data_IF_915076130802
#
_entry.id   IF_915076130802
#
_cell.length_a   1.000
_cell.length_b   1.000
_cell.length_c   1.000
_cell.angle_alpha   90.00
_cell.angle_beta   90.00
_cell.angle_gamma   90.00
#
_symmetry.space_group_name_H-M   'P 1'
#
loop_
_entity.id
_entity.type
_entity.pdbx_description
1 polymer ?
#
# COMPACT_ATOMS: atom_id res chain seq x y z
N UNK A 1 -11.50 8.16 -15.75
CA UNK A 1 -11.01 8.47 -16.47
C UNK A 1 -11.64 8.68 -17.79
N UNK A 2 -12.63 7.80 -17.98
CA UNK A 2 -13.22 7.63 -19.36
C UNK A 2 -13.96 9.19 -19.57
N UNK A 3 -14.41 9.35 -18.67
CA UNK A 3 -15.19 11.01 -18.58
C UNK A 3 -14.19 12.30 -19.29
N UNK A 4 -12.83 11.98 -18.69
CA UNK A 4 -12.03 12.76 -19.38
C UNK A 4 -11.80 12.47 -21.33
N UNK A 5 -12.24 11.74 -21.31
CA UNK A 5 -11.34 10.89 -22.85
C UNK A 5 -11.93 12.46 -23.74
N UNK A 6 -13.36 13.00 -23.79
CA UNK A 6 -13.64 13.43 -25.04
C UNK A 6 -13.21 14.89 -24.91
N UNK A 7 -12.45 15.47 -23.63
CA UNK A 7 -11.44 16.59 -23.13
C UNK A 7 -9.99 16.07 -23.83
N UNK A 8 -9.65 15.57 -24.40
CA UNK A 8 -8.70 14.92 -24.97
C UNK A 8 -7.59 14.81 -23.57
N UNK A 9 -7.90 14.23 -22.81
CA UNK A 9 -6.99 14.63 -21.11
C UNK A 9 -6.70 13.02 -21.39
N UNK A 10 -5.72 12.69 -20.84
CA UNK A 10 -5.18 11.56 -20.33
C UNK A 10 -4.65 11.53 -18.98
N UNK A 11 -5.27 10.27 -18.25
CA UNK A 11 -5.26 10.60 -16.69
C UNK A 11 -4.61 8.81 -16.37
N UNK A 12 -3.15 9.12 -15.81
CA UNK A 12 -2.64 7.62 -15.71
C UNK A 12 -2.92 7.33 -14.23
N UNK A 13 -2.74 6.24 -13.98
CA UNK A 13 -3.22 6.28 -12.04
C UNK A 13 -1.51 5.09 -11.61
N UNK A 14 -0.96 5.69 -10.94
CA UNK A 14 0.42 5.19 -10.27
C UNK A 14 0.05 4.59 -8.83
N UNK A 15 0.46 3.19 -8.61
CA UNK A 15 -0.01 2.10 -7.83
C UNK A 15 1.14 1.46 -6.70
N UNK A 16 1.96 2.83 -6.39
CA UNK A 16 3.23 2.26 -5.56
C UNK A 16 2.80 0.92 -4.35
N UNK A 17 3.70 -0.24 -4.39
CA UNK A 17 3.45 -1.02 -3.46
C UNK A 17 4.19 -0.52 -2.62
N UNK A 18 5.07 -1.36 -1.46
CA UNK A 18 5.93 -0.96 -0.35
C UNK A 18 7.01 -0.45 -0.72
N UNK A 19 7.06 1.09 -0.17
CA UNK A 19 7.80 1.74 -0.46
C UNK A 19 8.93 2.26 0.88
N UNK A 20 10.12 3.04 1.47
CA UNK A 20 10.48 3.77 2.20
C UNK A 20 9.81 4.79 2.02
N UNK A 21 8.99 5.33 2.79
CA UNK A 21 8.99 6.68 2.76
C UNK A 21 8.50 7.35 4.39
N UNK A 22 8.82 8.66 4.52
CA UNK A 22 8.09 9.58 6.17
C UNK A 22 6.70 8.63 6.23
N UNK A 23 5.88 8.55 5.44
CA UNK A 23 4.45 7.88 5.38
C UNK A 23 4.60 6.32 6.32
N UNK A 24 5.07 5.86 5.61
CA UNK A 24 5.80 4.48 5.88
C UNK A 24 7.14 4.32 7.49
N UNK A 25 7.13 5.42 8.26
CA UNK A 25 8.33 5.55 9.25
C UNK A 25 7.55 4.70 10.17
N UNK A 26 8.40 3.79 10.48
CA UNK A 26 8.31 2.97 11.68
C UNK A 26 7.66 3.19 13.01
N UNK A 27 8.67 4.21 13.64
CA UNK A 27 8.68 4.75 14.80
C UNK A 27 7.54 5.97 14.99
N UNK A 28 6.88 6.53 13.97
CA UNK A 28 6.01 6.99 13.56
C UNK A 28 4.42 6.40 14.04
N UNK A 29 4.66 5.42 13.00
CA UNK A 29 3.39 4.47 12.94
C UNK A 29 3.23 3.43 14.05
N UNK A 30 4.30 3.26 14.74
CA UNK A 30 3.70 2.10 15.87
C UNK A 30 3.63 3.47 17.01
N UNK A 31 4.40 4.23 17.33
CA UNK A 31 3.63 5.34 18.54
C UNK A 31 2.01 6.03 18.12
N UNK A 32 2.02 5.73 16.92
CA UNK A 32 0.25 6.38 16.03
C UNK A 32 -0.57 5.41 16.57
N UNK A 33 -0.01 4.04 16.39
CA UNK A 33 -0.83 2.64 16.73
C UNK A 33 -1.07 2.70 18.01
N UNK A 34 0.03 2.77 19.04
CA UNK A 34 0.04 3.00 20.66
C UNK A 34 -1.03 3.79 20.93
N UNK A 35 -1.10 4.84 20.78
CA UNK A 35 -1.33 5.86 21.14
C UNK A 35 -3.72 5.96 20.76
N UNK A 36 -3.10 5.28 19.50
CA UNK A 36 -5.18 4.88 19.71
C UNK A 36 -5.00 3.68 20.47
N UNK A 37 -4.50 2.21 20.14
CA UNK A 37 -4.71 1.95 21.09
C UNK A 37 -5.21 2.05 22.47
N UNK A 38 -4.15 3.08 23.68
CA UNK A 38 -4.81 3.75 24.66
C UNK A 38 -5.86 4.16 25.00
N UNK A 39 -6.64 4.99 23.84
CA UNK A 39 -7.58 5.76 23.52
C UNK A 39 -9.02 4.77 23.41
N UNK A 40 -8.71 3.80 23.11
CA UNK A 40 -9.99 2.87 22.84
C UNK A 40 -10.86 2.54 24.04
N UNK A 41 -12.16 2.29 24.04
CA UNK A 41 -12.92 1.74 25.18
C UNK A 41 -12.38 0.62 25.33
N UNK A 42 -12.58 0.15 26.71
CA UNK A 42 -12.20 -1.25 26.83
C UNK A 42 -13.30 -2.44 26.63
N UNK A 43 -14.35 -2.39 26.24
CA UNK A 43 -14.93 -3.41 25.05
C UNK A 43 -14.04 -3.42 24.02
N UNK A 44 -13.47 -2.26 23.65
CA UNK A 44 -12.74 -2.69 22.40
C UNK A 44 -11.44 -3.34 21.93
N UNK A 45 -11.12 -3.10 23.29
CA UNK A 45 -9.65 -3.57 23.78
C UNK A 45 -10.14 -5.17 24.26
N UNK A 46 -10.80 -5.21 24.94
CA UNK A 46 -10.87 -6.85 25.29
C UNK A 46 -11.34 -7.58 24.21
N UNK A 47 -12.00 -7.25 23.11
CA UNK A 47 -12.53 -7.41 21.91
C UNK A 47 -11.29 -8.26 20.85
N UNK A 48 -10.45 -7.45 21.06
CA UNK A 48 -9.16 -7.40 20.26
C UNK A 48 -8.03 -8.96 21.02
N UNK A 49 -8.47 -8.05 22.33
CA UNK A 49 -6.81 -8.54 22.91
C UNK A 49 -5.81 -7.88 23.19
N UNK A 50 -4.80 -7.79 24.14
CA UNK A 50 -3.16 -7.48 23.96
C UNK A 50 -2.01 -8.18 23.42
N UNK A 51 -2.60 -9.16 22.91
CA UNK A 51 -1.93 -10.18 22.54
C UNK A 51 -1.98 -9.42 20.53
N UNK A 52 -3.38 -9.35 20.15
CA UNK A 52 -3.28 -9.21 19.17
C UNK A 52 -2.67 -7.84 18.41
N UNK A 53 -2.25 -6.71 19.42
CA UNK A 53 -1.18 -5.46 19.50
C UNK A 53 -0.30 -6.11 19.60
N UNK A 54 0.58 -6.97 20.45
CA UNK A 54 1.96 -7.58 20.27
C UNK A 54 2.09 -8.08 19.17
N UNK A 55 1.79 -9.21 18.54
CA UNK A 55 1.64 -9.84 17.44
C UNK A 55 1.46 -8.71 15.85
N UNK A 56 0.68 -7.87 16.27
CA UNK A 56 -0.04 -6.91 14.72
C UNK A 56 1.78 -5.83 15.27
N UNK A 57 2.43 -5.51 15.95
CA UNK A 57 3.26 -4.48 16.28
C UNK A 57 4.70 -5.45 15.41
N UNK A 58 5.01 -6.49 16.02
CA UNK A 58 5.90 -7.51 15.64
C UNK A 58 6.12 -7.96 14.27
N UNK A 59 4.61 -8.10 13.36
CA UNK A 59 4.33 -8.57 11.80
C UNK A 59 4.55 -7.44 11.22
N UNK A 60 4.24 -5.98 11.73
CA UNK A 60 4.22 -4.63 11.22
C UNK A 60 6.10 -4.28 10.79
N UNK A 61 6.79 -4.38 12.10
CA UNK A 61 8.06 -4.14 12.35
C UNK A 61 8.43 -5.14 11.19
N UNK A 62 8.66 -6.32 11.14
CA UNK A 62 8.88 -7.44 9.94
C UNK A 62 8.82 -6.94 8.52
N UNK A 63 7.47 -6.44 8.15
CA UNK A 63 6.89 -6.61 6.91
C UNK A 63 7.94 -5.07 6.73
N UNK A 64 7.72 -4.04 7.77
CA UNK A 64 8.83 -2.85 7.23
C UNK A 64 10.13 -3.37 6.50
N UNK A 65 11.10 -4.22 7.17
CA UNK A 65 12.07 -4.15 6.34
C UNK A 65 12.25 -4.67 5.05
N UNK A 66 10.78 -5.47 4.67
CA UNK A 66 10.59 -6.16 3.50
C UNK A 66 10.30 -4.58 2.31
N UNK A 67 10.12 -3.33 2.80
CA UNK A 67 9.77 -2.25 2.32
C UNK A 67 11.16 -1.53 1.40
N UNK A 68 11.11 -1.32 -0.18
CA UNK A 68 11.64 -0.88 -0.86
C UNK A 68 12.47 0.08 -1.06
N UNK A 69 13.67 0.44 -0.37
CA UNK A 69 14.01 1.96 -0.50
C UNK A 69 14.36 2.40 -1.83
N UNK A 70 14.61 1.74 -2.82
CA UNK A 70 14.29 2.17 -4.31
C UNK A 70 13.45 3.30 -4.77
N UNK A 71 13.08 4.41 -4.43
CA UNK A 71 11.60 5.61 -4.50
C UNK A 71 12.13 6.05 -6.16
N UNK A 72 13.01 5.50 -7.08
CA UNK A 72 12.89 5.54 -8.53
C UNK A 72 11.90 5.07 -9.03
N UNK A 73 11.68 3.91 -9.17
CA UNK A 73 10.91 2.99 -9.15
C UNK A 73 9.11 4.02 -10.06
N UNK A 74 9.17 4.71 -8.68
CA UNK A 74 7.58 5.24 -8.47
C UNK A 74 7.70 6.56 -9.41
N UNK A 75 8.91 7.00 -9.24
CA UNK A 75 9.08 8.13 -10.11
C UNK A 75 9.97 8.29 -11.57
N UNK A 76 9.88 6.90 -11.83
CA UNK A 76 10.09 6.18 -13.43
C UNK A 76 8.64 6.52 -14.09
N UNK A 77 8.07 5.56 -13.64
CA UNK A 77 6.24 5.32 -13.70
C UNK A 77 6.13 7.04 -13.94
N UNK A 78 6.27 7.46 -12.98
CA UNK A 78 5.55 9.15 -13.34
C UNK A 78 6.37 9.81 -14.42
N UNK A 79 7.75 9.97 -14.57
CA UNK A 79 8.20 9.91 -15.90
C UNK A 79 7.57 9.65 -17.20
N UNK A 80 7.58 8.33 -17.10
CA UNK A 80 7.31 7.64 -18.50
C UNK A 80 5.53 7.90 -18.67
N UNK A 81 4.27 8.41 -17.75
CA UNK A 81 3.44 8.99 -17.58
C UNK A 81 3.15 9.81 -18.43
N UNK A 82 4.02 11.34 -17.93
CA UNK A 82 4.21 12.54 -18.25
C UNK A 82 4.81 12.36 -19.74
N UNK A 83 6.18 11.81 -19.96
CA UNK A 83 6.77 11.86 -21.38
C UNK A 83 6.38 11.10 -22.66
N UNK A 84 5.66 9.93 -22.07
CA UNK A 84 5.25 9.04 -23.43
C UNK A 84 3.88 9.53 -24.44
N UNK A 85 4.24 9.20 -25.21
CA UNK A 85 2.64 9.77 -26.87
C UNK A 85 1.76 8.95 -26.49
N UNK A 86 2.13 7.52 -25.84
CA UNK A 86 0.93 6.38 -25.39
C UNK A 86 0.94 6.34 -23.66
N UNK A 87 0.67 6.66 -22.62
CA UNK A 87 0.81 6.54 -21.60
C UNK A 87 0.03 5.52 -21.02
N UNK A 88 -0.01 4.57 -20.13
CA UNK A 88 -1.03 3.45 -20.03
C UNK A 88 -1.90 3.98 -19.04
N UNK A 89 -3.25 3.52 -18.74
CA UNK A 89 -3.71 3.98 -17.96
C UNK A 89 -3.34 3.70 -16.36
N UNK A 90 -2.65 2.81 -16.13
CA UNK A 90 -1.95 2.10 -14.62
C UNK A 90 -0.51 1.50 -14.58
N UNK A 91 0.10 1.85 -14.09
CA UNK A 91 1.30 1.97 -13.56
C UNK A 91 1.37 1.24 -12.30
N UNK A 92 2.22 0.11 -12.14
CA UNK A 92 2.36 -0.34 -10.87
C UNK A 92 3.52 -0.69 -10.62
N UNK A 93 4.18 0.30 -9.34
CA UNK A 93 5.51 0.96 -9.12
C UNK A 93 6.10 -0.39 -8.05
N UNK A 94 6.91 -1.16 -8.18
CA UNK A 94 7.28 -2.13 -7.61
C UNK A 94 6.97 -3.93 -7.45
N UNK A 95 7.92 -4.62 -7.15
CA UNK A 95 8.10 -5.96 -7.88
C UNK A 95 6.84 -6.74 -6.92
N UNK A 96 6.50 -6.12 -5.66
CA UNK A 96 5.47 -6.48 -4.52
C UNK A 96 3.99 -6.30 -5.71
N UNK A 97 3.92 -5.24 -5.99
CA UNK A 97 2.59 -4.62 -6.96
C UNK A 97 2.53 -5.43 -7.88
N UNK A 98 3.59 -6.16 -8.89
CA UNK A 98 3.54 -6.61 -9.84
C UNK A 98 2.89 -8.15 -9.55
N UNK A 99 3.53 -8.52 -8.56
CA UNK A 99 3.63 -10.45 -8.18
C UNK A 99 3.13 -10.67 -7.37
N UNK A 100 2.79 -9.83 -6.44
CA UNK A 100 1.51 -10.64 -5.52
C UNK A 100 0.12 -9.92 -5.81
N UNK A 101 0.31 -8.37 -5.75
CA UNK A 101 -1.27 -7.76 -5.69
C UNK A 101 -2.14 -8.16 -7.05
N UNK A 102 -1.20 -7.67 -8.12
CA UNK A 102 -1.91 -7.75 -9.27
C UNK A 102 -2.50 -9.32 -9.53
N UNK A 103 -2.33 -10.46 -9.23
CA UNK A 103 -2.78 -11.70 -9.21
C UNK A 103 -3.62 -12.13 -8.18
N UNK A 104 -3.62 -11.35 -7.17
CA UNK A 104 -4.64 -11.46 -6.09
C UNK A 104 -5.71 -10.58 -6.64
N UNK A 105 -5.87 -10.12 -6.96
CA UNK A 105 -7.23 -8.54 -7.22
C UNK A 105 -7.74 -9.60 -8.70
N UNK A 106 -6.99 -10.78 -9.60
CA UNK A 106 -7.67 -11.63 -10.54
C UNK A 106 -7.99 -12.82 -9.92
N UNK A 107 -7.87 -13.31 -8.34
CA UNK A 107 -8.37 -14.47 -8.06
C UNK A 107 -9.98 -14.37 -7.63
N UNK A 108 -10.34 -15.37 -7.46
CA UNK A 108 -11.91 -15.38 -6.93
C UNK A 108 -11.92 -15.21 -5.71
N UNK A 109 -12.60 -14.46 -5.09
CA UNK A 109 -13.25 -14.08 -3.66
C UNK A 109 -13.01 -15.52 -2.44
N UNK A 110 -12.95 -16.40 -2.86
CA UNK A 110 -12.82 -17.49 -1.73
C UNK A 110 -11.48 -18.04 -1.73
N UNK A 111 -10.96 -17.51 -2.62
CA UNK A 111 -9.08 -17.62 -2.36
C UNK A 111 -8.52 -16.23 -1.80
N UNK A 112 -8.86 -15.35 -2.00
CA UNK A 112 -8.52 -13.98 -1.64
C UNK A 112 -8.85 -14.15 0.42
N UNK A 113 -9.71 -14.45 0.62
CA UNK A 113 -10.12 -14.68 1.66
C UNK A 113 -9.77 -15.11 3.03
N UNK A 114 -8.88 -16.61 2.17
CA UNK A 114 -7.75 -17.58 3.24
C UNK A 114 -6.95 -16.93 3.60
N UNK A 115 -6.19 -15.69 2.73
CA UNK A 115 -5.02 -15.34 2.43
C UNK A 115 -5.16 -14.40 3.30
#
# INVERSE_FOLDING_TARGET
RLEMRSFGVKVSVIEPGNFKTMITNAEILENNFLSIWEKLPGEIKASYGENYLKQFLVTFRKMQKRYNSNLTLVTDCMEHALTSRYPRTRYSAGWDAKLIYIPLSYLPSALTDVV
#
